data_IF_306897098270
#
_entry.id   IF_306897098270
#
_cell.length_a   1.000
_cell.length_b   1.000
_cell.length_c   1.000
_cell.angle_alpha   90.00
_cell.angle_beta   90.00
_cell.angle_gamma   90.00
#
_symmetry.space_group_name_H-M   'P 1'
#
loop_
_entity.id
_entity.type
_entity.pdbx_description
1 polymer ?
#
# COMPACT_ATOMS: atom_id res chain seq x y z
N UNK A 1 -5.11 10.23 -47.13
CA UNK A 1 -6.28 9.84 -45.87
C UNK A 1 -5.32 8.37 -45.22
N UNK A 2 -4.78 7.52 -45.24
CA UNK A 2 -3.78 6.41 -44.70
C UNK A 2 -2.85 7.11 -43.82
N UNK A 3 -2.28 8.04 -44.51
CA UNK A 3 -0.92 8.60 -43.22
C UNK A 3 -1.59 9.26 -41.92
N UNK A 4 -2.81 10.08 -42.25
CA UNK A 4 -3.60 10.73 -41.04
C UNK A 4 -4.23 9.77 -40.02
N UNK A 5 -4.43 8.49 -40.25
CA UNK A 5 -5.28 7.54 -39.21
C UNK A 5 -3.75 6.68 -39.12
N UNK A 6 -2.63 6.52 -39.46
CA UNK A 6 -1.43 5.95 -38.83
C UNK A 6 -0.35 7.08 -38.21
N UNK A 7 -0.50 8.40 -37.95
CA UNK A 7 -0.39 9.46 -37.46
C UNK A 7 -1.25 9.17 -35.84
N UNK A 8 -2.58 8.91 -36.14
CA UNK A 8 -3.79 9.26 -35.50
C UNK A 8 -3.31 7.67 -34.24
N UNK A 9 -2.95 6.55 -34.65
CA UNK A 9 -2.33 5.38 -34.40
C UNK A 9 -1.60 5.95 -33.52
N UNK A 10 -0.20 6.37 -33.86
CA UNK A 10 0.88 6.40 -33.16
C UNK A 10 0.54 7.12 -32.10
N UNK A 11 -0.15 8.44 -31.82
CA UNK A 11 -0.49 9.56 -30.89
C UNK A 11 -1.24 9.07 -29.94
N UNK A 12 -2.00 7.62 -30.27
CA UNK A 12 -3.01 6.64 -29.56
C UNK A 12 -2.36 5.80 -27.98
N UNK A 13 -0.73 5.89 -28.69
CA UNK A 13 -0.34 4.71 -28.42
C UNK A 13 0.66 5.22 -27.57
N UNK A 14 1.11 6.38 -26.94
CA UNK A 14 1.81 7.46 -26.58
C UNK A 14 1.72 7.90 -25.10
N UNK A 15 -0.08 6.56 -25.02
CA UNK A 15 -0.29 7.28 -23.63
C UNK A 15 0.66 6.43 -22.37
N UNK A 16 1.31 7.41 -21.89
CA UNK A 16 2.15 6.37 -21.35
C UNK A 16 1.42 6.04 -19.83
N UNK A 17 1.60 4.61 -20.11
CA UNK A 17 0.73 4.18 -18.41
C UNK A 17 1.51 4.83 -17.08
N UNK A 18 0.58 5.68 -16.89
CA UNK A 18 1.19 6.18 -14.99
C UNK A 18 0.60 5.47 -14.42
N UNK A 19 1.14 4.90 -13.52
CA UNK A 19 0.91 4.09 -12.57
C UNK A 19 0.44 5.06 -10.94
N UNK A 20 -0.46 4.54 -10.52
CA UNK A 20 -1.22 4.93 -8.83
C UNK A 20 -0.61 3.41 -8.04
N UNK A 21 -0.54 4.43 -6.51
CA UNK A 21 -0.87 3.02 -5.92
C UNK A 21 -1.68 2.14 -6.10
N UNK A 22 -3.21 2.39 -6.84
CA UNK A 22 -4.46 1.50 -7.10
C UNK A 22 -4.10 0.98 -8.12
N UNK A 23 -3.51 1.19 -9.39
CA UNK A 23 -2.98 0.71 -10.33
C UNK A 23 -1.89 -0.21 -10.99
N UNK A 24 -1.10 -0.17 -10.03
CA UNK A 24 0.48 -0.68 -10.07
C UNK A 24 -0.04 -2.26 -9.84
N UNK A 25 0.38 -3.16 -11.34
CA UNK A 25 0.59 -4.63 -10.51
C UNK A 25 1.17 -4.88 -9.56
N UNK A 26 0.68 -6.57 -8.67
CA UNK A 26 0.94 -7.03 -7.69
C UNK A 26 1.69 -7.88 -8.60
N UNK A 27 2.93 -8.49 -8.61
CA UNK A 27 3.77 -9.22 -9.29
C UNK A 27 3.76 -10.99 -8.48
N UNK A 28 2.66 -10.95 -8.17
CA UNK A 28 1.87 -12.45 -6.97
C UNK A 28 0.91 -12.54 -7.86
N UNK A 29 0.22 -12.15 -7.85
CA UNK A 29 -0.72 -12.04 -8.80
C UNK A 29 -1.45 -11.99 -10.10
N UNK A 30 -0.76 -11.00 -10.85
CA UNK A 30 -0.38 -10.55 -12.12
C UNK A 30 1.38 -10.27 -12.71
N UNK A 31 1.52 -11.05 -13.03
CA UNK A 31 3.38 -11.89 -13.39
C UNK A 31 3.24 -10.54 -14.68
N UNK A 32 1.81 -11.08 -15.53
CA UNK A 32 1.99 -10.75 -17.23
C UNK A 32 2.19 -9.07 -16.79
N UNK A 33 1.35 -8.65 -16.23
CA UNK A 33 1.10 -7.21 -16.41
C UNK A 33 2.70 -6.41 -15.49
N UNK A 34 3.51 -7.07 -14.44
CA UNK A 34 4.67 -7.16 -14.47
C UNK A 34 5.86 -7.46 -14.93
N UNK A 35 5.60 -7.62 -16.94
CA UNK A 35 6.45 -8.56 -17.63
C UNK A 35 7.50 -9.65 -16.57
N UNK A 36 6.48 -10.20 -16.20
CA UNK A 36 7.02 -11.62 -15.45
C UNK A 36 6.61 -12.83 -16.30
N UNK A 37 6.76 -14.36 -16.40
CA UNK A 37 6.21 -15.30 -17.09
C UNK A 37 5.70 -16.10 -15.69
N UNK A 38 5.69 -16.00 -14.57
CA UNK A 38 5.06 -16.42 -13.54
C UNK A 38 5.78 -15.23 -12.19
N UNK A 39 4.75 -15.46 -11.12
CA UNK A 39 4.64 -15.04 -9.67
C UNK A 39 5.73 -14.70 -9.33
N UNK A 40 6.33 -13.53 -9.05
CA UNK A 40 7.59 -12.54 -8.67
C UNK A 40 7.77 -11.98 -7.32
N UNK A 41 8.96 -11.32 -7.09
CA UNK A 41 9.25 -10.42 -6.26
C UNK A 41 9.65 -9.19 -6.99
N UNK A 42 9.39 -9.34 -8.08
CA UNK A 42 9.91 -7.74 -9.53
C UNK A 42 9.04 -7.67 -9.62
N UNK A 43 8.19 -6.32 -9.89
CA UNK A 43 7.48 -6.01 -11.24
C UNK A 43 8.17 -4.62 -11.55
N UNK A 44 8.10 -4.74 -12.67
CA UNK A 44 8.33 -3.79 -13.79
C UNK A 44 7.25 -3.43 -15.00
N UNK A 45 6.73 -2.84 -15.09
CA UNK A 45 5.75 -2.89 -16.50
C UNK A 45 6.26 -1.65 -16.94
N UNK A 46 6.69 -1.10 -16.57
CA UNK A 46 7.42 -0.14 -17.92
C UNK A 46 8.72 0.11 -18.09
N UNK A 47 8.70 -1.66 -17.90
CA UNK A 47 10.68 -1.97 -18.70
C UNK A 47 11.21 -1.19 -18.32
N UNK A 48 11.72 -0.37 -16.85
CA UNK A 48 13.12 -0.01 -16.51
C UNK A 48 13.75 -0.77 -16.58
N UNK A 49 14.27 -2.01 -16.56
CA UNK A 49 14.90 -2.83 -16.43
C UNK A 49 14.78 -3.54 -18.32
N UNK A 50 16.10 -4.27 -18.54
CA UNK A 50 15.71 -5.18 -19.78
C UNK A 50 15.48 -6.05 -19.02
N UNK A 51 14.73 -7.68 -20.24
CA UNK A 51 14.67 -8.77 -19.19
C UNK A 51 15.79 -9.04 -19.01
N UNK A 52 16.73 -9.42 -19.41
CA UNK A 52 18.03 -10.27 -18.59
C UNK A 52 18.64 -9.67 -17.12
N UNK A 53 18.15 -8.11 -16.89
CA UNK A 53 18.40 -7.99 -15.87
C UNK A 53 17.06 -8.06 -14.37
N UNK A 54 15.61 -8.03 -15.18
CA UNK A 54 15.08 -8.33 -13.94
C UNK A 54 14.65 -9.84 -13.74
N UNK A 55 15.08 -10.39 -14.78
CA UNK A 55 14.77 -12.06 -14.65
C UNK A 55 15.66 -12.46 -13.88
N UNK A 56 17.20 -12.03 -13.97
CA UNK A 56 18.58 -12.08 -13.07
C UNK A 56 18.53 -11.03 -10.99
N UNK A 57 17.54 -10.49 -11.47
CA UNK A 57 16.99 -9.74 -10.14
C UNK A 57 16.64 -10.21 -9.38
N UNK A 58 15.12 -10.94 -10.24
CA UNK A 58 14.05 -12.01 -9.37
C UNK A 58 15.11 -13.14 -8.65
N UNK A 59 15.76 -13.73 -9.65
CA UNK A 59 16.39 -14.71 -9.63
C UNK A 59 17.09 -14.66 -8.43
N UNK A 60 17.80 -13.04 -8.21
CA UNK A 60 18.59 -12.85 -7.17
C UNK A 60 18.05 -12.67 -5.58
N UNK A 61 16.77 -11.59 -5.64
CA UNK A 61 16.16 -11.40 -4.61
C UNK A 61 15.27 -13.15 -4.05
N UNK A 62 15.27 -14.12 -4.71
CA UNK A 62 14.44 -15.12 -4.40
C UNK A 62 15.75 -16.18 -3.68
N UNK A 63 17.01 -16.52 -3.84
CA UNK A 63 17.69 -17.00 -4.01
C UNK A 63 17.75 -15.94 -1.83
N UNK A 64 17.85 -14.61 -2.17
CA UNK A 64 18.55 -13.80 -0.88
C UNK A 64 17.08 -13.94 0.47
N UNK A 65 16.28 -14.07 -0.36
CA UNK A 65 14.93 -14.09 0.26
C UNK A 65 14.77 -16.00 0.73
N UNK A 66 15.31 -16.86 0.17
CA UNK A 66 15.29 -18.16 0.32
C UNK A 66 16.24 -18.21 1.87
N UNK A 67 17.02 -17.46 2.02
CA UNK A 67 18.37 -18.31 2.68
C UNK A 67 17.88 -17.57 4.41
N UNK A 68 16.84 -17.18 4.38
CA UNK A 68 16.01 -16.84 5.74
C UNK A 68 14.57 -17.42 5.88
N UNK A 69 14.78 -18.35 4.75
CA UNK A 69 13.30 -19.48 5.46
C UNK A 69 13.61 -20.13 6.40
N UNK A 70 14.99 -19.95 6.92
CA UNK A 70 15.42 -21.13 8.34
C UNK A 70 15.12 -20.17 9.57
N UNK A 71 14.86 -18.96 9.80
CA UNK A 71 15.41 -17.65 10.35
C UNK A 71 13.42 -17.34 11.52
N UNK A 72 13.68 -18.01 12.66
CA UNK A 72 12.21 -17.70 13.51
C UNK A 72 12.21 -16.29 13.74
N UNK A 73 10.99 -15.50 13.45
CA UNK A 73 10.92 -14.33 13.57
C UNK A 73 10.69 -14.50 15.13
N UNK A 74 11.67 -13.52 15.52
CA UNK A 74 11.19 -13.60 17.53
C UNK A 74 10.00 -12.16 17.77
N UNK A 75 8.87 -12.02 16.47
CA UNK A 75 8.44 -10.82 16.87
C UNK A 75 7.07 -11.38 17.25
N UNK A 76 6.34 -10.77 18.44
CA UNK A 76 5.29 -11.81 19.28
C UNK A 76 3.67 -12.43 18.06
N UNK A 77 3.87 -11.40 16.80
CA UNK A 77 2.40 -11.53 16.25
C UNK A 77 2.94 -12.65 15.36
N UNK A 78 4.45 -12.82 14.71
CA UNK A 78 4.53 -13.64 14.34
C UNK A 78 5.38 -15.52 15.06
N UNK A 79 5.05 -15.64 16.45
CA UNK A 79 4.61 -16.58 16.83
C UNK A 79 4.30 -17.77 16.86
N UNK A 80 2.55 -17.21 16.09
CA UNK A 80 1.57 -17.96 15.38
C UNK A 80 1.82 -18.39 13.76
N UNK A 81 2.80 -18.18 13.41
CA UNK A 81 3.47 -18.05 12.01
C UNK A 81 4.49 -18.60 11.77
N UNK A 82 4.93 -19.43 12.21
CA UNK A 82 6.54 -19.40 12.11
C UNK A 82 6.77 -19.68 10.47
N UNK A 83 6.47 -19.87 9.63
CA UNK A 83 6.61 -20.09 8.21
C UNK A 83 6.82 -18.72 7.33
N UNK A 84 6.33 -17.57 7.89
CA UNK A 84 6.05 -16.18 7.89
C UNK A 84 7.24 -15.47 7.72
N UNK A 85 8.20 -15.68 6.93
CA UNK A 85 9.50 -14.99 6.82
C UNK A 85 9.52 -13.85 6.17
N UNK A 86 10.66 -13.04 5.96
CA UNK A 86 11.32 -12.11 5.16
C UNK A 86 10.25 -12.06 3.83
N UNK A 87 9.74 -11.11 3.59
CA UNK A 87 9.11 -11.08 2.25
C UNK A 87 9.58 -9.44 1.43
N UNK A 88 10.24 -10.03 0.32
CA UNK A 88 10.53 -8.44 -0.11
C UNK A 88 9.62 -8.91 -1.95
N UNK A 89 9.29 -7.42 -1.49
CA UNK A 89 8.89 -6.71 -3.12
C UNK A 89 9.88 -5.72 -3.77
N UNK A 90 9.94 -5.80 -4.99
CA UNK A 90 10.56 -4.65 -5.75
C UNK A 90 9.34 -4.08 -6.75
N UNK A 91 9.26 -2.78 -6.77
CA UNK A 91 8.05 -1.73 -7.76
C UNK A 91 8.94 -1.18 -8.67
N UNK A 92 9.17 -1.41 -9.81
CA UNK A 92 10.06 -0.83 -10.69
C UNK A 92 9.32 -0.12 -11.17
N UNK A 93 9.27 1.30 -11.49
CA UNK A 93 8.44 2.42 -12.56
C UNK A 93 8.98 3.26 -13.07
N UNK A 94 8.37 3.65 -14.22
CA UNK A 94 9.11 5.13 -14.70
C UNK A 94 9.16 6.38 -14.54
N UNK A 95 7.64 6.53 -13.86
CA UNK A 95 7.71 8.14 -12.72
C UNK A 95 6.25 7.37 -12.59
N UNK A 96 6.04 8.21 -10.64
CA UNK A 96 5.01 8.10 -10.18
C UNK A 96 3.68 9.29 -10.61
N UNK A 97 2.49 9.04 -10.41
CA UNK A 97 1.60 10.08 -10.82
C UNK A 97 1.36 10.53 -12.07
N UNK A 98 0.71 12.00 -11.89
CA UNK A 98 0.18 12.45 -13.69
C UNK A 98 1.21 13.20 -13.84
N UNK A 99 1.47 13.42 -15.34
CA UNK A 99 2.48 14.85 -15.45
C UNK A 99 1.94 16.54 -15.26
N UNK A 100 3.07 17.04 -14.22
CA UNK A 100 2.93 18.70 -13.61
C UNK A 100 2.61 18.30 -12.18
N UNK A 101 2.62 17.12 -11.14
CA UNK A 101 2.38 17.10 -10.01
C UNK A 101 3.69 16.23 -9.11
N UNK A 102 4.02 17.06 -8.33
CA UNK A 102 5.29 15.95 -7.97
C UNK A 102 4.36 14.83 -6.65
N UNK A 103 4.52 14.04 -7.22
CA UNK A 103 4.00 12.66 -6.21
C UNK A 103 5.02 12.15 -5.24
N UNK A 104 4.41 12.08 -4.21
CA UNK A 104 4.55 11.81 -3.02
C UNK A 104 5.34 10.09 -3.03
N UNK A 105 6.36 9.50 -3.11
CA UNK A 105 7.13 8.49 -3.17
C UNK A 105 6.49 7.68 -2.14
N UNK A 106 6.96 8.20 -0.68
CA UNK A 106 6.67 7.72 0.98
C UNK A 106 5.32 6.99 0.44
N UNK A 107 3.87 8.00 0.06
CA UNK A 107 2.35 8.10 0.19
C UNK A 107 2.17 6.69 -0.52
N UNK A 108 3.18 6.42 -2.31
CA UNK A 108 2.74 5.79 -3.09
C UNK A 108 3.11 4.58 -2.30
N UNK A 109 4.47 4.43 -2.16
CA UNK A 109 5.02 3.16 -1.29
C UNK A 109 4.01 1.85 -0.24
N UNK A 110 3.57 3.22 0.56
CA UNK A 110 2.74 2.50 2.00
C UNK A 110 1.24 2.47 1.41
N UNK A 111 0.64 3.63 0.61
CA UNK A 111 -0.61 2.67 -0.12
C UNK A 111 -0.29 1.48 -0.64
N UNK A 112 0.90 1.36 -1.52
CA UNK A 112 0.85 0.05 -1.83
C UNK A 112 1.07 -1.12 -1.26
N UNK A 113 1.76 -1.24 -0.51
CA UNK A 113 1.88 -1.58 0.40
C UNK A 113 0.52 -2.12 1.19
N UNK A 114 0.22 -1.63 1.62
CA UNK A 114 -1.26 -1.93 2.20
C UNK A 114 -1.93 -2.56 1.30
N UNK A 115 -2.37 -1.83 -0.26
CA UNK A 115 -2.89 -3.17 -1.05
C UNK A 115 -2.56 -4.60 -1.35
N UNK A 116 -0.99 -4.60 -1.14
CA UNK A 116 -0.84 -5.74 -1.86
C UNK A 116 -0.71 -6.51 -0.44
N UNK A 117 -0.77 -5.82 0.73
CA UNK A 117 -1.47 -6.46 1.93
C UNK A 117 -2.86 -7.03 2.25
N UNK A 118 -3.56 -6.73 1.14
CA UNK A 118 -4.85 -6.69 0.87
C UNK A 118 -5.62 -6.10 2.71
N UNK A 119 -5.09 -5.18 2.89
CA UNK A 119 -4.89 -4.36 4.02
C UNK A 119 -5.03 -5.41 5.63
N UNK A 120 -3.86 -6.07 5.99
CA UNK A 120 -3.90 -7.35 6.78
C UNK A 120 -4.06 -6.12 8.25
N UNK A 121 -4.87 -7.23 8.89
CA UNK A 121 -5.12 -6.38 10.13
C UNK A 121 -3.81 -5.77 11.16
N UNK A 122 -3.91 -4.91 12.06
CA UNK A 122 -2.47 -4.55 12.45
C UNK A 122 -1.64 -5.24 13.50
N UNK A 123 -2.79 -6.48 14.00
CA UNK A 123 -2.29 -7.44 14.43
C UNK A 123 -1.80 -8.54 14.40
N UNK A 124 -1.52 -8.79 12.69
CA UNK A 124 -0.83 -9.79 12.28
C UNK A 124 0.45 -9.48 11.60
N UNK A 125 1.71 -10.65 11.79
CA UNK A 125 2.80 -10.74 11.45
C UNK A 125 3.10 -9.83 10.18
N UNK A 126 3.77 -8.82 9.76
CA UNK A 126 3.98 -8.16 8.68
C UNK A 126 5.38 -8.20 8.67
N UNK A 127 6.30 -9.19 7.95
CA UNK A 127 7.58 -9.16 7.57
C UNK A 127 8.04 -8.42 6.14
N UNK A 128 6.81 -8.16 5.87
CA UNK A 128 7.01 -7.58 4.20
C UNK A 128 7.58 -6.20 4.06
N UNK A 129 8.46 -6.39 3.22
CA UNK A 129 9.59 -4.97 2.43
C UNK A 129 8.90 -4.91 1.54
N UNK A 130 8.82 -3.81 1.14
CA UNK A 130 8.72 -2.74 -0.38
C UNK A 130 9.52 -1.96 -0.70
N UNK A 131 10.42 -2.29 -1.98
CA UNK A 131 10.89 -1.41 -2.38
C UNK A 131 10.86 -0.56 -3.83
N UNK A 132 10.50 0.28 -4.08
CA UNK A 132 10.22 1.63 -4.72
C UNK A 132 11.01 2.12 -5.45
N UNK A 133 11.47 2.15 -7.25
CA UNK A 133 12.41 2.73 -7.89
C UNK A 133 11.46 3.48 -8.59
N UNK A 134 11.87 5.00 -8.54
CA UNK A 134 10.93 5.56 -9.81
C UNK A 134 12.12 6.44 -10.64
N UNK A 135 12.42 6.02 -11.82
CA UNK A 135 13.71 6.37 -12.79
C UNK A 135 13.25 7.67 -12.67
N UNK A 136 12.51 8.61 -13.31
CA UNK A 136 12.47 9.75 -13.97
C UNK A 136 12.14 10.92 -12.40
N UNK A 137 11.70 10.44 -11.03
CA UNK A 137 11.33 10.52 -10.23
C UNK A 137 12.90 11.05 -9.23
N UNK A 138 13.92 9.95 -9.89
CA UNK A 138 15.29 9.81 -9.35
C UNK A 138 14.94 9.74 -7.70
N UNK A 139 14.28 8.60 -7.21
CA UNK A 139 14.02 8.18 -6.19
C UNK A 139 13.61 7.00 -6.14
N UNK A 140 14.18 6.67 -4.29
CA UNK A 140 14.18 4.95 -4.11
C UNK A 140 13.35 5.07 -2.80
N UNK A 141 12.74 4.28 -2.55
CA UNK A 141 11.43 4.30 -0.81
C UNK A 141 11.34 3.22 -0.53
N UNK A 142 11.92 3.21 0.87
CA UNK A 142 11.87 1.70 0.92
C UNK A 142 10.68 1.34 2.08
N UNK A 143 9.80 1.03 2.16
CA UNK A 143 8.74 0.31 3.10
C UNK A 143 8.57 -0.99 3.85
N UNK A 144 9.11 -0.94 5.29
CA UNK A 144 8.98 -1.96 5.87
C UNK A 144 7.94 -2.85 6.63
N UNK A 145 7.43 -3.47 7.19
CA UNK A 145 6.67 -4.16 7.94
C UNK A 145 6.91 -4.32 9.23
N UNK A 146 6.29 -4.12 10.25
CA UNK A 146 6.66 -3.52 11.82
C UNK A 146 7.32 -4.97 12.08
N UNK A 147 6.78 -6.30 11.93
CA UNK A 147 7.37 -7.70 12.36
C UNK A 147 8.70 -8.23 11.59
N UNK A 148 9.15 -7.36 10.83
CA UNK A 148 10.53 -7.35 10.20
C UNK A 148 11.67 -6.46 10.65
N UNK A 149 11.55 -5.95 12.06
CA UNK A 149 12.38 -5.46 12.97
C UNK A 149 13.74 -4.89 12.32
N UNK A 150 13.27 -4.22 11.18
CA UNK A 150 14.14 -3.40 10.22
C UNK A 150 13.97 -1.60 10.40
N UNK A 151 15.21 -1.29 11.04
CA UNK A 151 15.43 0.38 11.59
C UNK A 151 14.97 0.88 10.47
N UNK A 152 14.41 2.39 10.43
CA UNK A 152 14.75 3.03 9.21
C UNK A 152 16.13 3.63 8.80
N UNK A 153 17.09 3.55 9.97
CA UNK A 153 18.33 3.84 9.68
C UNK A 153 19.23 2.57 8.90
N UNK A 154 18.89 1.67 9.14
CA UNK A 154 19.58 0.12 8.45
C UNK A 154 18.61 0.12 6.90
N UNK A 155 17.64 0.71 6.73
CA UNK A 155 17.06 0.94 5.08
C UNK A 155 17.59 2.11 4.36
N UNK A 156 17.66 3.22 5.50
CA UNK A 156 18.64 4.15 4.67
C UNK A 156 19.97 4.27 4.34
N UNK A 157 20.98 3.67 5.01
CA UNK A 157 22.33 2.46 5.00
C UNK A 157 22.26 1.92 3.53
N UNK A 158 21.25 1.42 3.78
CA UNK A 158 21.08 0.54 2.56
C UNK A 158 20.61 0.91 1.55
N UNK A 159 20.46 1.55 1.09
CA UNK A 159 20.02 2.69 -0.03
C UNK A 159 21.52 3.37 -0.31
N UNK A 160 21.85 4.01 0.84
CA UNK A 160 23.12 5.30 0.74
C UNK A 160 24.11 4.30 0.53
N UNK A 161 24.65 2.85 0.57
CA UNK A 161 25.53 2.16 0.17
C UNK A 161 25.58 1.92 -1.12
N UNK A 162 24.55 1.85 -1.78
CA UNK A 162 23.83 1.43 -2.85
C UNK A 162 23.64 2.74 -4.35
N UNK A 163 23.80 4.24 -3.86
CA UNK A 163 23.95 5.00 -4.22
C UNK A 163 24.41 5.40 -5.83
N UNK A 164 25.29 4.86 -5.44
CA UNK A 164 26.58 5.30 -6.58
C UNK A 164 25.63 4.23 -8.03
N UNK A 165 25.49 3.24 -7.92
CA UNK A 165 24.54 2.68 -9.14
C UNK A 165 23.46 3.25 -9.56
N UNK A 166 22.66 3.70 -8.56
CA UNK A 166 21.76 4.30 -9.05
C UNK A 166 22.04 5.65 -9.78
N UNK A 167 22.93 6.67 -9.38
CA UNK A 167 23.45 7.40 -10.42
C UNK A 167 23.97 7.32 -11.68
N UNK A 168 24.27 6.31 -12.12
CA UNK A 168 24.68 5.47 -12.94
C UNK A 168 23.76 4.60 -13.93
N UNK A 169 22.70 4.59 -13.79
CA UNK A 169 21.32 3.87 -14.04
C UNK A 169 21.75 2.63 -14.15
N UNK A 170 22.82 2.32 -13.34
CA UNK A 170 22.40 0.53 -13.30
C UNK A 170 21.57 0.04 -12.17
N UNK A 171 20.08 0.40 -12.28
CA UNK A 171 19.25 0.25 -11.05
C UNK A 171 18.98 -1.69 -10.77
N UNK A 172 19.24 -2.26 -11.61
CA UNK A 172 19.80 -4.12 -11.03
C UNK A 172 20.54 -4.06 -10.20
N UNK A 173 22.03 -3.52 -10.32
CA UNK A 173 22.68 -3.47 -9.15
C UNK A 173 22.37 -3.02 -7.80
N UNK A 174 21.87 -1.76 -8.01
CA UNK A 174 21.52 -1.12 -6.81
C UNK A 174 20.59 -1.45 -6.20
N UNK A 175 19.39 -2.23 -6.81
CA UNK A 175 17.85 -2.74 -5.90
C UNK A 175 18.65 -4.44 -5.26
N UNK A 176 19.89 -4.69 -6.16
CA UNK A 176 20.24 -6.19 -5.61
C UNK A 176 21.30 -5.78 -4.34
N UNK A 177 22.02 -4.68 -4.44
CA UNK A 177 22.63 -4.14 -3.16
C UNK A 177 21.47 -3.98 -1.57
N UNK A 178 20.63 -3.53 -2.42
CA UNK A 178 19.67 -2.71 -1.17
C UNK A 178 18.71 -4.18 -0.34
N UNK A 179 18.71 -5.09 -1.40
CA UNK A 179 17.80 -6.50 -1.09
C UNK A 179 19.34 -7.09 -0.01
N UNK A 180 20.27 -7.61 -0.86
CA UNK A 180 21.45 -7.70 0.40
C UNK A 180 21.53 -7.44 1.71
N UNK A 181 22.04 -6.16 1.77
CA UNK A 181 21.72 -5.55 2.85
C UNK A 181 20.46 -5.65 3.93
N UNK A 182 19.11 -5.40 3.41
CA UNK A 182 17.97 -6.08 4.09
C UNK A 182 17.87 -7.06 4.24
N UNK A 183 18.28 -8.21 3.49
CA UNK A 183 18.02 -9.70 4.13
C UNK A 183 19.29 -9.90 5.36
N UNK A 184 20.65 -9.49 5.10
CA UNK A 184 21.73 -9.46 6.32
C UNK A 184 21.21 -8.87 7.42
N UNK A 185 20.58 -7.41 7.60
CA UNK A 185 20.24 -7.03 8.45
C UNK A 185 19.00 -7.68 9.28
N UNK A 186 17.96 -8.24 8.37
CA UNK A 186 16.92 -9.16 9.06
C UNK A 186 17.73 -10.10 9.61
N UNK A 187 18.56 -11.00 9.35
CA UNK A 187 19.05 -12.43 9.84
C UNK A 187 19.65 -12.05 11.35
N UNK A 188 19.99 -10.26 11.20
CA UNK A 188 21.29 -10.51 12.52
C UNK A 188 20.17 -9.60 13.46
N UNK A 189 18.80 -9.21 12.80
CA UNK A 189 17.71 -8.64 14.46
C UNK A 189 16.87 -9.89 14.59
N UNK A 190 17.28 -11.18 13.88
CA UNK A 190 16.71 -12.43 14.80
C UNK A 190 17.00 -13.75 15.01
N UNK A 191 18.36 -13.77 14.75
CA UNK A 191 19.44 -14.41 15.46
C UNK A 191 19.55 -13.50 17.06
N UNK A 192 18.92 -13.90 17.58
CA UNK A 192 19.42 -13.37 19.17
C UNK A 192 20.31 -14.60 18.98
N UNK A 193 21.66 -14.06 19.43
CA UNK A 193 22.95 -14.80 20.31
C UNK A 193 22.21 -15.65 21.67
N UNK A 194 22.30 -16.86 21.54
CA UNK A 194 22.43 -17.26 22.96
C UNK A 194 23.24 -17.39 23.69
N UNK A 195 23.35 -16.84 24.55
CA UNK A 195 24.17 -16.59 25.81
C UNK A 195 24.59 -17.93 25.83
N UNK A 196 25.62 -18.34 25.14
CA UNK A 196 26.59 -19.97 25.58
C UNK A 196 26.90 -19.36 27.35
N UNK A 197 26.55 -20.31 28.06
CA UNK A 197 26.79 -19.87 29.32
C UNK A 197 27.99 -20.18 29.30
N UNK A 198 29.10 -18.86 29.60
CA UNK A 198 30.16 -19.02 29.27
C UNK A 198 30.35 -19.12 31.41
N UNK A 199 31.05 -20.17 31.55
CA UNK A 199 31.91 -20.44 32.85
C UNK A 199 32.76 -19.32 32.72
N UNK A 200 32.82 -18.86 34.29
CA UNK A 200 33.57 -17.24 34.54
C UNK A 200 34.56 -17.15 33.58
N UNK A 201 34.87 -16.14 33.30
CA UNK A 201 36.47 -15.58 32.97
C UNK A 201 36.38 -13.76 33.60
N UNK A 202 37.46 -13.69 34.35
CA UNK A 202 37.62 -12.68 34.94
C UNK A 202 37.55 -11.38 34.32
N UNK A 203 37.25 -10.25 34.67
CA UNK A 203 37.80 -8.70 34.77
C UNK A 203 39.41 -9.14 34.62
N UNK A 204 39.90 -8.17 33.08
CA UNK A 204 40.43 -6.76 33.79
C UNK A 204 40.46 -6.02 32.34
N UNK A 205 40.49 -4.47 33.11
CA UNK A 205 40.50 -3.71 32.17
C UNK A 205 41.36 -3.35 31.72
N UNK A 206 40.18 -2.51 30.00
CA UNK A 206 41.39 -1.30 29.48
C UNK A 206 40.33 -0.17 29.08
N UNK A 207 40.86 1.16 30.14
CA UNK A 207 40.64 2.55 29.51
C UNK A 207 41.30 2.47 27.96
N UNK A 208 40.45 3.36 27.00
CA UNK A 208 40.66 4.12 26.10
C UNK A 208 40.08 4.89 25.79
N UNK A 209 40.62 6.25 25.58
CA UNK A 209 39.92 7.84 25.31
C UNK A 209 40.01 8.09 24.02
N UNK A 210 38.79 8.91 23.30
CA UNK A 210 38.35 10.55 23.13
C UNK A 210 39.23 10.74 21.70
N UNK A 211 38.47 11.29 20.89
CA UNK A 211 38.11 12.69 20.18
C UNK A 211 37.28 12.98 19.41
N UNK A 212 36.49 14.27 19.67
CA UNK A 212 35.17 14.49 18.69
C UNK A 212 35.69 14.75 17.15
N UNK A 213 34.63 14.54 16.29
CA UNK A 213 35.00 15.53 14.97
C UNK A 213 33.23 16.03 14.72
N UNK A 214 33.44 17.64 14.87
CA UNK A 214 32.84 18.42 14.42
C UNK A 214 31.27 18.04 13.34
N UNK A 215 30.35 18.08 13.39
CA UNK A 215 29.10 18.20 12.72
C UNK A 215 28.40 19.32 12.88
N UNK A 216 28.58 20.21 11.61
CA UNK A 216 27.64 20.84 11.22
C UNK A 216 26.23 20.64 11.08
N UNK A 217 25.34 21.69 11.61
CA UNK A 217 23.74 21.50 11.89
C UNK A 217 23.25 21.31 10.39
N UNK A 218 22.93 20.10 10.46
CA UNK A 218 21.72 20.29 9.13
C UNK A 218 20.51 19.41 10.09
N UNK A 219 19.33 20.22 10.08
CA UNK A 219 18.34 20.49 11.07
C UNK A 219 17.90 18.75 10.40
N UNK A 220 17.70 17.61 11.11
CA UNK A 220 16.87 16.73 10.91
C UNK A 220 15.43 17.10 11.90
N UNK A 221 14.51 16.96 11.28
CA UNK A 221 13.63 17.37 11.76
C UNK A 221 12.73 16.48 12.94
N UNK A 222 12.79 16.87 14.11
CA UNK A 222 12.63 16.04 15.11
C UNK A 222 10.92 16.24 15.34
N UNK A 223 10.59 14.61 16.21
CA UNK A 223 9.51 14.31 16.35
C UNK A 223 9.42 14.62 17.61
N UNK A 224 8.41 14.40 18.85
CA UNK A 224 6.96 14.21 18.76
C UNK A 224 5.63 15.27 19.01
N UNK A 225 4.87 15.19 18.67
CA UNK A 225 3.82 14.54 19.51
C UNK A 225 2.23 14.37 18.85
N UNK A 226 1.48 13.61 18.65
CA UNK A 226 -0.01 13.02 18.51
C UNK A 226 -0.83 13.70 17.30
N UNK A 227 -1.22 12.66 16.91
CA UNK A 227 -2.60 12.19 16.11
C UNK A 227 -3.30 13.02 15.33
N UNK A 228 -3.25 14.11 14.52
CA UNK A 228 -4.02 14.60 13.67
C UNK A 228 -3.90 14.77 11.67
N UNK A 229 -2.55 14.31 11.72
CA UNK A 229 -2.11 14.89 10.12
C UNK A 229 -1.97 13.79 9.11
N UNK A 230 -2.85 12.85 8.54
CA UNK A 230 -3.05 12.64 7.32
C UNK A 230 -4.07 12.61 6.67
N UNK A 231 -5.38 12.89 6.87
CA UNK A 231 -6.38 12.94 5.74
C UNK A 231 -6.60 14.55 5.00
N UNK A 232 -5.41 15.14 5.50
CA UNK A 232 -5.25 16.40 4.49
C UNK A 232 -4.61 16.95 2.70
N UNK A 233 -4.33 15.81 2.64
CA UNK A 233 -3.50 15.93 1.34
C UNK A 233 -3.99 15.50 0.37
N UNK A 234 -5.46 15.66 -0.09
CA UNK A 234 -5.92 15.37 -1.32
C UNK A 234 -7.73 16.92 -1.28
N UNK A 235 -7.53 17.80 -0.17
CA UNK A 235 -8.37 18.83 -0.39
C UNK A 235 -7.60 20.23 0.65
N UNK A 236 -7.15 20.86 -0.44
CA UNK A 236 -5.99 21.86 0.04
C UNK A 236 -6.70 22.60 1.17
N UNK A 237 -5.53 22.53 2.03
CA UNK A 237 -5.21 23.07 3.41
C UNK A 237 -7.05 23.46 4.01
N UNK A 238 -7.84 22.39 3.88
CA UNK A 238 -9.07 22.33 4.80
C UNK A 238 -8.66 22.48 6.51
N UNK A 239 -9.23 23.19 7.15
CA UNK A 239 -9.01 22.82 8.51
C UNK A 239 -9.67 22.39 9.08
N UNK A 240 -8.78 21.79 10.55
CA UNK A 240 -9.40 20.64 10.98
C UNK A 240 -10.85 20.51 11.24
N UNK A 241 -11.54 21.66 12.00
CA UNK A 241 -12.74 22.03 11.72
C UNK A 241 -13.62 21.62 11.12
N UNK A 242 -13.53 21.46 9.29
CA UNK A 242 -14.07 21.24 8.19
C UNK A 242 -13.89 20.21 8.07
N UNK A 243 -13.16 18.94 8.14
CA UNK A 243 -12.80 18.24 7.78
C UNK A 243 -13.57 17.17 7.92
N UNK A 244 -14.74 16.83 8.87
CA UNK A 244 -15.60 15.92 8.84
C UNK A 244 -16.76 16.25 7.61
N UNK A 245 -16.83 17.79 7.18
CA UNK A 245 -18.38 18.32 6.02
C UNK A 245 -17.45 17.80 5.46
N UNK A 246 -16.20 18.42 5.15
CA UNK A 246 -15.52 18.05 3.15
C UNK A 246 -16.34 16.66 2.60
N UNK A 247 -15.68 15.62 4.10
CA UNK A 247 -16.09 14.23 3.45
C UNK A 247 -17.26 14.19 3.43
N UNK A 248 -18.34 14.62 4.53
CA UNK A 248 -19.69 14.33 3.81
C UNK A 248 -20.35 15.06 2.25
N UNK A 249 -19.84 16.45 2.04
CA UNK A 249 -19.65 17.22 0.99
C UNK A 249 -19.06 16.11 0.19
N UNK A 250 -17.96 15.28 -0.19
CA UNK A 250 -17.47 14.48 -0.75
C UNK A 250 -18.31 13.07 -1.52
N UNK A 251 -19.07 12.55 -0.27
CA UNK A 251 -19.73 11.32 -0.21
C UNK A 251 -21.08 11.75 -1.02
N UNK A 252 -21.87 13.31 -0.47
CA UNK A 252 -22.77 13.75 -1.32
C UNK A 252 -22.48 14.00 -2.97
N UNK A 253 -21.47 14.56 -3.14
CA UNK A 253 -21.03 14.73 -4.43
C UNK A 253 -20.68 13.69 -5.48
N UNK A 254 -20.36 13.07 -4.85
CA UNK A 254 -20.24 11.34 -5.31
C UNK A 254 -21.54 10.59 -6.02
N UNK A 255 -22.65 10.98 -4.81
CA UNK A 255 -23.98 10.04 -5.31
C UNK A 255 -24.93 11.14 -6.21
N UNK A 256 -25.27 12.42 -6.19
CA UNK A 256 -25.14 13.31 -7.01
C UNK A 256 -25.13 13.92 -8.34
N UNK A 257 -23.27 14.30 -7.97
CA UNK A 257 -22.97 14.81 -8.66
C UNK A 257 -22.64 16.31 -8.44
N UNK A 258 -22.02 17.64 -8.98
CA UNK A 258 -22.35 19.07 -8.92
C UNK A 258 -23.67 19.58 -9.72
N UNK A 259 -24.48 18.66 -10.23
CA UNK A 259 -25.64 19.91 -10.98
C UNK A 259 -26.68 19.85 -10.10
N UNK A 260 -27.66 20.78 -8.96
CA UNK A 260 -28.66 20.85 -8.41
C UNK A 260 -28.20 21.46 -7.10
N UNK A 261 -29.47 21.12 -6.30
CA UNK A 261 -29.63 21.76 -4.74
C UNK A 261 -28.48 21.00 -3.82
N UNK A 262 -27.17 21.02 -3.61
CA UNK A 262 -26.25 20.35 -3.36
C UNK A 262 -26.20 20.82 -1.72
N UNK A 263 -26.79 21.30 -1.23
CA UNK A 263 -27.01 21.63 0.22
C UNK A 263 -27.90 20.35 0.96
N UNK A 264 -29.10 20.16 -0.22
CA UNK A 264 -30.21 19.02 0.20
C UNK A 264 -29.50 17.72 0.28
N UNK A 265 -28.50 17.49 -1.22
CA UNK A 265 -27.45 16.63 -0.62
C UNK A 265 -26.52 15.97 0.04
N UNK A 266 -26.18 17.34 0.78
CA UNK A 266 -25.16 16.71 2.31
C UNK A 266 -25.98 16.70 3.09
N UNK A 267 -27.69 17.50 3.61
CA UNK A 267 -28.19 17.18 4.51
C UNK A 267 -28.75 15.64 4.39
N UNK A 268 -29.20 14.95 3.31
CA UNK A 268 -29.56 13.89 3.20
C UNK A 268 -28.30 12.69 3.53
N UNK A 269 -27.19 13.01 3.59
CA UNK A 269 -26.32 11.64 3.54
C UNK A 269 -25.92 11.83 5.42
N UNK A 270 -26.06 13.26 5.89
CA UNK A 270 -26.01 13.62 7.38
C UNK A 270 -26.90 12.81 8.16
N UNK A 271 -28.26 13.02 7.31
CA UNK A 271 -29.77 12.92 7.88
C UNK A 271 -29.32 10.82 8.38
N UNK A 272 -29.17 10.74 6.43
CA UNK A 272 -28.75 8.81 6.31
C UNK A 272 -27.82 8.41 7.74
N UNK A 273 -26.49 8.90 7.96
CA UNK A 273 -25.74 8.54 8.57
C UNK A 273 -25.96 8.68 10.16
N UNK A 274 -26.85 9.68 10.44
CA UNK A 274 -27.12 9.65 12.14
C UNK A 274 -28.31 8.66 12.00
N UNK A 275 -29.14 8.55 11.06
CA UNK A 275 -30.32 7.61 11.21
C UNK A 275 -29.60 6.20 10.97
N UNK A 276 -28.36 5.75 10.58
CA UNK A 276 -28.16 4.40 10.35
C UNK A 276 -26.83 3.88 11.77
N UNK A 277 -27.08 5.01 12.33
CA UNK A 277 -25.96 5.18 14.06
C UNK A 277 -26.84 5.35 14.90
N UNK A 278 -27.85 5.76 14.90
CA UNK A 278 -29.11 5.32 15.99
C UNK A 278 -29.92 4.13 15.91
N UNK A 279 -29.96 3.63 14.63
CA UNK A 279 -30.51 2.31 14.45
C UNK A 279 -29.42 1.02 14.81
N UNK A 280 -27.95 1.20 14.48
CA UNK A 280 -26.62 0.34 14.85
C UNK A 280 -26.80 0.47 16.73
N UNK A 281 -26.54 1.72 17.06
CA UNK A 281 -26.86 1.70 18.80
C UNK A 281 -28.03 1.19 19.20
N UNK A 282 -29.13 0.70 18.78
CA UNK A 282 -30.25 0.19 19.44
C UNK A 282 -29.81 -1.10 19.25
N UNK A 283 -28.94 -1.74 18.30
CA UNK A 283 -29.31 -2.96 17.30
C UNK A 283 -28.64 -3.74 18.53
N UNK A 284 -29.27 -5.03 19.13
CA UNK A 284 -29.02 -6.00 20.07
C UNK A 284 -28.16 -6.45 19.57
N UNK A 285 -27.57 -7.14 18.12
CA UNK A 285 -26.41 -7.80 17.69
C UNK A 285 -25.44 -6.98 17.66
N UNK A 286 -25.29 -5.66 17.52
CA UNK A 286 -23.95 -4.70 17.67
C UNK A 286 -23.75 -4.55 18.99
N UNK A 287 -24.94 -4.32 19.83
CA UNK A 287 -24.30 -4.19 21.28
C UNK A 287 -23.81 -5.84 21.91
N UNK A 288 -24.31 -6.73 21.17
CA UNK A 288 -23.34 -7.92 21.57
C UNK A 288 -22.18 -8.23 21.55
N UNK A 289 -21.70 -7.54 20.30
CA UNK A 289 -20.40 -7.13 19.83
C UNK A 289 -19.64 -6.02 20.72
N UNK A 290 -20.01 -5.45 21.22
CA UNK A 290 -19.54 -4.68 22.42
C UNK A 290 -19.60 -4.78 23.30
N UNK A 291 -20.22 -5.53 24.14
CA UNK A 291 -20.76 -6.00 25.26
C UNK A 291 -19.17 -7.26 25.41
N UNK A 292 -19.24 -7.58 24.39
CA UNK A 292 -18.18 -9.02 24.09
C UNK A 292 -16.89 -8.71 24.82
N UNK A 293 -16.56 -7.84 23.64
CA UNK A 293 -15.28 -6.85 23.69
C UNK A 293 -15.26 -6.28 25.02
N UNK A 294 -15.77 -5.27 25.56
CA UNK A 294 -15.69 -4.92 26.44
C UNK A 294 -15.53 -5.83 28.34
N UNK A 295 -16.36 -7.11 28.03
CA UNK A 295 -16.20 -8.05 29.23
C UNK A 295 -14.39 -8.79 28.63
N UNK A 296 -14.14 -8.71 28.17
CA UNK A 296 -12.61 -9.45 27.33
C UNK A 296 -11.91 -8.76 26.98
N UNK A 297 -11.84 -6.99 27.08
CA UNK A 297 -10.55 -6.16 26.84
C UNK A 297 -9.11 -6.53 27.26
N UNK A 298 -8.99 -7.72 27.97
CA UNK A 298 -7.65 -7.91 28.55
C UNK A 298 -7.32 -9.00 27.58
N UNK A 299 -8.28 -9.71 26.78
CA UNK A 299 -7.75 -10.79 25.76
C UNK A 299 -7.33 -9.96 24.41
N UNK A 300 -6.14 -9.49 23.87
CA UNK A 300 -5.09 -9.44 23.01
C UNK A 300 -6.07 -10.30 21.72
N UNK A 301 -6.60 -9.13 20.85
CA UNK A 301 -7.21 -9.30 19.14
C UNK A 301 -9.13 -9.94 19.99
N UNK A 302 -9.53 -9.55 20.59
CA UNK A 302 -10.82 -9.99 21.34
C UNK A 302 -12.10 -9.45 20.45
N UNK A 303 -11.34 -8.02 19.45
CA UNK A 303 -12.64 -7.23 18.71
C UNK A 303 -12.68 -7.89 17.55
N UNK A 304 -11.70 -8.83 17.22
CA UNK A 304 -11.27 -8.98 15.85
C UNK A 304 -12.58 -10.61 16.19
N UNK A 305 -11.72 -11.16 17.09
CA UNK A 305 -12.88 -12.67 17.56
C UNK A 305 -14.32 -12.35 17.48
N UNK A 306 -14.89 -11.01 18.10
CA UNK A 306 -16.10 -10.97 18.12
C UNK A 306 -16.64 -10.51 16.53
N UNK A 307 -15.99 -10.10 16.24
CA UNK A 307 -16.46 -9.36 14.64
C UNK A 307 -16.42 -10.77 13.67
N UNK A 308 -15.25 -11.61 13.95
CA UNK A 308 -15.46 -12.92 13.13
C UNK A 308 -16.72 -13.63 13.62
N UNK A 309 -17.07 -13.63 15.06
CA UNK A 309 -18.17 -14.57 15.53
C UNK A 309 -19.42 -13.93 14.77
N UNK A 310 -19.61 -12.71 14.97
CA UNK A 310 -20.48 -11.78 14.35
C UNK A 310 -20.82 -12.13 12.80
N UNK A 311 -19.53 -12.68 12.19
CA UNK A 311 -19.92 -12.40 10.87
C UNK A 311 -20.37 -13.74 10.01
N UNK A 312 -19.44 -14.98 10.87
CA UNK A 312 -20.04 -16.60 11.20
C UNK A 312 -21.38 -16.76 11.31
N UNK A 313 -22.11 -15.64 12.51
CA UNK A 313 -23.47 -16.15 13.40
C UNK A 313 -24.37 -15.67 12.83
N UNK A 314 -24.72 -13.92 11.96
CA UNK A 314 -25.64 -13.37 11.50
C UNK A 314 -25.20 -12.49 10.16
N UNK A 315 -24.20 -11.87 10.43
CA UNK A 315 -23.83 -11.17 9.12
C UNK A 315 -24.00 -11.69 7.92
N UNK A 316 -23.32 -12.76 7.58
CA UNK A 316 -22.77 -13.49 6.38
C UNK A 316 -24.58 -14.47 6.15
N UNK A 317 -24.92 -14.74 7.14
CA UNK A 317 -26.55 -15.16 7.03
C UNK A 317 -27.01 -14.30 6.61
N UNK A 318 -27.20 -12.90 7.10
CA UNK A 318 -27.62 -11.83 6.69
C UNK A 318 -28.02 -11.36 4.90
N UNK A 319 -26.46 -11.25 4.35
CA UNK A 319 -26.15 -11.34 3.69
C UNK A 319 -26.31 -12.25 2.24
N UNK A 320 -26.61 -13.19 2.28
CA UNK A 320 -26.90 -14.16 1.60
C UNK A 320 -27.99 -14.32 1.53
N UNK A 321 -28.69 -14.55 2.86
CA UNK A 321 -30.69 -13.92 3.06
C UNK A 321 -31.09 -12.98 1.88
N UNK A 322 -30.24 -11.52 2.06
CA UNK A 322 -30.62 -10.60 1.23
C UNK A 322 -29.86 -9.72 0.37
N UNK A 323 -28.94 -10.70 -0.14
CA UNK A 323 -27.76 -11.10 -1.08
C UNK A 323 -28.43 -9.78 -2.55
N UNK A 324 -29.58 -10.20 -3.19
CA UNK A 324 -30.64 -9.74 -3.87
C UNK A 324 -30.58 -8.26 -3.68
N UNK A 325 -31.66 -7.84 -2.88
CA UNK A 325 -31.53 -6.59 -2.15
C UNK A 325 -30.69 -5.51 -1.74
N UNK A 326 -29.12 -6.56 -1.32
CA UNK A 326 -27.68 -5.56 -1.44
C UNK A 326 -27.56 -5.42 -2.78
N UNK A 327 -27.91 -5.95 -3.95
CA UNK A 327 -26.95 -5.79 -5.07
C UNK A 327 -27.70 -5.09 -6.05
N UNK A 328 -29.29 -4.80 -5.42
CA UNK A 328 -29.82 -3.80 -6.21
C UNK A 328 -29.78 -2.40 -5.60
N UNK A 329 -29.57 -2.63 -4.20
CA UNK A 329 -29.36 -1.63 -3.48
C UNK A 329 -27.57 -0.81 -3.74
N UNK A 330 -26.80 -1.52 -4.09
CA UNK A 330 -26.16 -0.91 -4.76
C UNK A 330 -25.60 -0.53 -6.25
N UNK A 331 -26.68 -0.99 -6.14
CA UNK A 331 -26.73 -0.11 -7.90
C UNK A 331 -27.56 1.05 -7.90
N UNK A 332 -28.35 1.16 -7.25
CA UNK A 332 -29.16 2.40 -6.88
C UNK A 332 -28.17 3.66 -5.81
N UNK A 333 -27.15 3.02 -5.33
CA UNK A 333 -26.39 4.09 -4.82
C UNK A 333 -25.10 4.75 -5.71
N UNK A 334 -25.31 4.05 -7.13
CA UNK A 334 -24.37 4.60 -7.64
C UNK A 334 -24.71 4.90 -9.29
N UNK A 335 -25.12 6.35 -9.27
CA UNK A 335 -25.67 6.80 -10.26
C UNK A 335 -24.94 6.39 -11.67
N UNK A 336 -25.20 5.46 -12.16
CA UNK A 336 -24.44 5.21 -13.52
C UNK A 336 -23.96 6.42 -13.96
N UNK A 337 -22.64 5.73 -14.65
CA UNK A 337 -21.93 7.14 -15.71
C UNK A 337 -23.03 7.14 -16.71
N UNK A 338 -23.52 8.03 -17.05
CA UNK A 338 -24.78 8.16 -17.92
C UNK A 338 -24.27 7.83 -19.34
N UNK A 339 -24.76 6.45 -19.89
CA UNK A 339 -25.02 5.87 -20.88
C UNK A 339 -25.28 6.99 -22.03
N UNK A 340 -25.33 7.82 -22.24
CA UNK A 340 -26.17 8.87 -23.21
C UNK A 340 -25.07 9.17 -23.96
N UNK A 341 -23.56 9.60 -23.74
CA UNK A 341 -22.55 10.03 -24.82
C UNK A 341 -22.00 9.06 -25.91
N UNK A 342 -22.19 8.16 -26.02
CA UNK A 342 -21.76 6.79 -27.08
C UNK A 342 -22.83 6.29 -27.78
N UNK A 343 -24.07 7.22 -28.34
CA UNK A 343 -24.53 6.87 -29.60
C UNK A 343 -24.64 8.30 -30.35
N UNK A 344 -23.49 8.68 -30.85
CA UNK A 344 -24.07 9.52 -32.03
C UNK A 344 -23.36 9.15 -33.20
N UNK A 345 -24.09 8.14 -34.05
CA UNK A 345 -23.97 7.65 -35.15
C UNK A 345 -24.64 8.43 -35.47
N UNK A 346 -24.08 9.63 -37.47
CA UNK A 346 -24.78 10.02 -38.10
C UNK A 346 -25.80 9.32 -38.92
N UNK A 347 -27.01 9.02 -38.68
CA UNK A 347 -27.58 8.35 -39.95
C UNK A 347 -27.87 9.14 -40.95
N UNK A 348 -27.02 8.84 -42.23
CA UNK A 348 -27.36 9.38 -43.85
C UNK A 348 -28.21 7.95 -44.32
N UNK A 349 -29.68 9.41 -44.55
CA UNK A 349 -30.54 8.32 -45.07
C UNK A 349 -30.63 8.60 -46.53
N UNK A 350 -30.86 7.78 -47.45
CA UNK A 350 -31.43 7.95 -48.80
C UNK A 350 -30.40 7.59 -50.22
N UNK A 351 -30.62 6.76 -50.87
CA UNK A 351 -32.06 6.28 -52.05
C UNK A 351 -32.02 5.18 -52.97
N UNK A 352 -32.88 4.62 -53.12
CA UNK A 352 -33.34 3.85 -54.09
C UNK A 352 -32.89 3.85 -55.21
N UNK A 353 -32.24 2.80 -55.97
CA UNK A 353 -32.69 2.71 -57.59
C UNK A 353 -32.41 1.41 -57.97
N UNK A 354 -33.15 0.36 -58.29
CA UNK A 354 -33.59 -0.93 -59.12
C UNK A 354 -33.00 -2.24 -58.15
#
# INVERSE_FOLDING_TARGET
MLLHFLVLLIFLNLASCQFTSQTFPDPRSDPFACRMAFGSSICDPSSVLSDDERNRLAQRVNQLVGVTSSIKNTAAPCAQRPDSNLQIVVAILDKIGSFGTAADIEKFANNLKRRYQNHQDIGLCDTFVLIVNSRQDRQVFTVAGRDAKLSKETLKRAFESNIGHFKTNKFALGLEGMVEMITAAYSNAHIVQVPTPVEGFRQEGFESSIPPASQQQFRAAAVPTQTQEKFEELVGNVAEEDRAWVDIMSIAAARCGETGDFAKAVRSVVEEAMAISVKLISDPRYNAIEEEVESNKEILGIRDSAWKKAAESWVLPLLQKHKEAVRAGAAQACPALNPHKFLTTPNILRRHRH
#
